data_IF_262662042804
#
_entry.id   IF_262662042804
#
_cell.length_a   1.000
_cell.length_b   1.000
_cell.length_c   1.000
_cell.angle_alpha   90.00
_cell.angle_beta   90.00
_cell.angle_gamma   90.00
#
_symmetry.space_group_name_H-M   'P 1'
#
loop_
_entity.id
_entity.type
_entity.pdbx_description
1 polymer ?
#
# COMPACT_ATOMS: atom_id res chain seq x y z
N UNK A 1 -41.93 -16.60 -58.73
CA UNK A 1 -40.65 -17.13 -58.64
C UNK A 1 -39.64 -16.25 -57.56
N UNK A 2 -40.38 -16.79 -56.02
CA UNK A 2 -39.57 -15.72 -55.11
C UNK A 2 -37.91 -16.29 -55.14
N UNK A 3 -37.37 -15.48 -55.36
CA UNK A 3 -35.58 -15.54 -54.54
C UNK A 3 -35.69 -15.79 -53.01
N UNK A 4 -34.31 -16.47 -52.57
CA UNK A 4 -34.22 -17.43 -51.57
C UNK A 4 -33.83 -16.16 -51.01
N UNK A 5 -33.98 -15.52 -49.52
CA UNK A 5 -33.24 -14.48 -48.44
C UNK A 5 -32.28 -15.41 -48.19
N UNK A 6 -31.39 -14.99 -48.26
CA UNK A 6 -29.93 -15.63 -47.50
C UNK A 6 -30.02 -14.67 -46.36
N UNK A 7 -30.37 -15.27 -45.20
CA UNK A 7 -30.21 -15.36 -44.05
C UNK A 7 -28.13 -15.47 -43.44
N UNK A 8 -28.24 -13.91 -43.46
CA UNK A 8 -26.09 -14.25 -43.50
C UNK A 8 -26.04 -14.12 -41.77
N UNK A 9 -26.05 -15.41 -41.08
CA UNK A 9 -25.57 -15.32 -39.84
C UNK A 9 -24.22 -14.50 -39.29
N UNK A 10 -24.53 -13.55 -38.63
CA UNK A 10 -23.48 -13.24 -38.14
C UNK A 10 -22.26 -13.41 -37.65
N UNK A 11 -21.01 -13.65 -37.90
CA UNK A 11 -19.77 -14.17 -37.69
C UNK A 11 -19.61 -14.29 -35.83
N UNK A 12 -19.30 -15.05 -35.28
CA UNK A 12 -19.23 -15.06 -33.49
C UNK A 12 -18.48 -14.05 -33.05
N UNK A 13 -18.72 -12.50 -32.80
CA UNK A 13 -17.87 -11.89 -32.14
C UNK A 13 -16.71 -12.13 -31.14
N UNK A 14 -15.55 -12.87 -31.33
CA UNK A 14 -14.84 -13.23 -30.34
C UNK A 14 -14.64 -12.18 -29.45
N UNK A 15 -15.14 -11.97 -28.35
CA UNK A 15 -15.13 -11.44 -27.03
C UNK A 15 -13.49 -11.33 -26.64
N UNK A 16 -12.89 -9.94 -27.38
CA UNK A 16 -11.75 -10.02 -26.21
C UNK A 16 -11.86 -9.14 -25.46
N UNK A 17 -10.85 -9.28 -24.77
CA UNK A 17 -10.43 -9.04 -23.04
C UNK A 17 -10.29 -7.60 -23.66
N UNK A 18 -11.47 -7.03 -22.95
CA UNK A 18 -11.10 -5.31 -22.75
C UNK A 18 -9.58 -5.06 -22.21
N UNK A 19 -9.13 -4.28 -23.04
CA UNK A 19 -7.49 -3.72 -22.46
C UNK A 19 -7.31 -3.22 -20.70
N UNK A 20 -8.18 -2.39 -20.36
CA UNK A 20 -8.28 -2.52 -19.34
C UNK A 20 -8.06 -3.49 -18.15
N UNK A 21 -8.55 -4.53 -18.07
CA UNK A 21 -7.97 -5.86 -17.74
C UNK A 21 -6.42 -6.13 -17.73
N UNK A 22 -6.05 -6.42 -18.95
CA UNK A 22 -4.49 -6.39 -19.14
C UNK A 22 -3.67 -5.49 -18.74
N UNK A 23 -4.11 -4.24 -18.50
CA UNK A 23 -3.32 -3.09 -17.79
C UNK A 23 -3.94 -4.06 -15.95
N UNK A 24 -4.63 -3.95 -15.54
CA UNK A 24 -4.86 -4.22 -14.22
C UNK A 24 -4.38 -5.07 -14.06
N UNK A 25 -3.76 -6.62 -14.66
CA UNK A 25 -2.96 -7.72 -14.73
C UNK A 25 -1.51 -7.54 -14.74
N UNK A 26 -1.48 -6.44 -15.70
CA UNK A 26 0.63 -5.79 -15.39
C UNK A 26 0.68 -5.06 -14.50
N UNK A 27 -0.05 -4.81 -13.76
CA UNK A 27 -0.35 -3.79 -12.75
C UNK A 27 -0.41 -4.10 -11.44
N UNK A 28 -1.21 -5.78 -11.30
CA UNK A 28 -1.18 -6.30 -10.39
C UNK A 28 0.34 -7.19 -10.08
N UNK A 29 0.77 -7.78 -10.88
CA UNK A 29 1.85 -8.82 -11.49
C UNK A 29 3.22 -7.29 -10.57
N UNK A 30 2.90 -5.93 -11.35
CA UNK A 30 4.19 -4.55 -10.78
C UNK A 30 4.46 -4.84 -9.56
N UNK A 31 2.61 -4.71 -8.37
CA UNK A 31 2.91 -4.39 -6.81
C UNK A 31 2.84 -5.85 -6.91
N UNK A 32 3.13 -6.98 -6.80
CA UNK A 32 3.62 -8.18 -6.73
C UNK A 32 5.44 -8.28 -6.39
N UNK A 33 5.92 -7.63 -7.91
CA UNK A 33 7.49 -7.56 -8.01
C UNK A 33 7.97 -6.56 -6.89
N UNK A 34 7.63 -5.81 -6.98
CA UNK A 34 7.36 -4.61 -6.07
C UNK A 34 7.35 -5.00 -4.19
N UNK A 35 6.58 -5.61 -4.16
CA UNK A 35 6.07 -6.34 -2.82
C UNK A 35 7.32 -7.38 -2.28
N UNK A 36 8.19 -8.37 -3.03
CA UNK A 36 9.09 -9.08 -2.45
C UNK A 36 10.05 -8.27 -1.81
N UNK A 37 10.55 -7.27 -2.10
CA UNK A 37 12.00 -6.91 -1.23
C UNK A 37 10.99 -6.05 -0.32
N UNK A 38 9.63 -5.87 0.45
CA UNK A 38 9.02 -5.41 1.42
C UNK A 38 9.05 -6.45 2.61
N UNK A 39 9.29 -7.79 2.13
CA UNK A 39 9.57 -8.86 3.31
C UNK A 39 10.80 -9.25 3.45
N UNK A 40 11.61 -8.96 2.93
CA UNK A 40 12.92 -9.11 2.81
C UNK A 40 14.18 -8.54 4.01
N UNK A 41 13.99 -7.74 4.57
CA UNK A 41 14.60 -7.02 5.49
C UNK A 41 14.53 -7.91 6.33
N UNK A 42 13.66 -8.26 7.06
CA UNK A 42 13.43 -8.71 7.90
C UNK A 42 14.06 -10.05 7.86
N UNK A 43 13.93 -10.91 7.17
CA UNK A 43 14.87 -12.29 6.46
C UNK A 43 16.68 -12.13 6.34
N UNK A 44 16.79 -10.66 5.43
CA UNK A 44 18.19 -10.75 5.29
C UNK A 44 19.17 -10.29 6.09
N UNK A 45 18.41 -9.66 7.40
CA UNK A 45 18.93 -9.11 8.58
C UNK A 45 20.07 -10.02 9.25
N UNK A 46 19.88 -11.30 9.46
CA UNK A 46 20.74 -12.32 10.41
C UNK A 46 22.13 -12.46 9.52
N UNK A 47 21.62 -13.04 8.43
CA UNK A 47 22.94 -13.30 7.31
C UNK A 47 23.69 -12.04 7.28
N UNK A 48 23.29 -10.97 7.23
CA UNK A 48 23.89 -9.57 6.88
C UNK A 48 24.84 -9.08 7.86
N UNK A 49 24.33 -9.44 9.45
CA UNK A 49 25.38 -9.25 10.58
C UNK A 49 26.31 -10.08 10.83
N UNK A 50 25.47 -11.72 10.39
CA UNK A 50 27.07 -12.55 10.73
C UNK A 50 28.17 -12.70 9.65
N UNK A 51 27.93 -12.00 8.52
CA UNK A 51 29.13 -12.21 7.55
C UNK A 51 29.71 -10.72 7.45
N UNK A 52 29.17 -9.63 7.59
CA UNK A 52 29.63 -7.87 8.09
C UNK A 52 30.00 -7.73 9.86
N UNK A 53 28.95 -8.33 10.39
CA UNK A 53 29.05 -7.91 12.24
C UNK A 53 28.62 -6.28 11.99
N UNK A 54 27.75 -6.07 11.05
CA UNK A 54 26.82 -4.55 10.98
C UNK A 54 26.05 -4.45 12.13
N UNK A 55 25.53 -3.64 13.26
CA UNK A 55 24.64 -3.52 13.87
C UNK A 55 23.17 -3.58 13.37
N UNK A 56 22.38 -4.20 14.38
CA UNK A 56 21.12 -4.19 14.05
C UNK A 56 20.51 -2.47 13.55
N UNK A 57 21.02 -1.98 14.92
CA UNK A 57 20.87 0.16 14.58
C UNK A 57 21.38 0.11 12.98
N UNK A 58 21.83 -0.36 12.22
CA UNK A 58 22.74 0.17 11.12
C UNK A 58 21.91 -0.25 9.93
N UNK A 59 20.86 -1.43 10.06
CA UNK A 59 20.29 -2.07 8.81
C UNK A 59 19.11 -1.38 9.23
N UNK A 60 18.62 -1.71 10.45
CA UNK A 60 17.06 -0.85 11.08
C UNK A 60 16.88 0.81 9.93
N UNK A 61 18.34 1.52 10.34
CA UNK A 61 18.62 2.93 9.63
C UNK A 61 18.05 2.37 7.94
N UNK A 62 18.84 1.80 7.49
CA UNK A 62 18.43 1.35 6.12
C UNK A 62 16.75 1.00 5.63
N UNK A 63 15.93 0.52 6.30
CA UNK A 63 14.58 0.14 6.43
C UNK A 63 14.05 1.50 6.90
N UNK A 64 14.48 1.83 7.67
CA UNK A 64 13.82 3.64 8.29
C UNK A 64 13.41 4.34 7.21
N UNK A 65 14.87 4.62 6.51
CA UNK A 65 15.03 5.44 5.24
C UNK A 65 14.14 4.69 4.40
N UNK A 66 13.68 3.53 3.97
CA UNK A 66 13.00 2.78 2.97
C UNK A 66 11.23 3.55 3.24
N UNK A 67 11.12 2.99 4.51
CA UNK A 67 9.87 3.39 5.29
C UNK A 67 9.65 5.31 5.16
N UNK A 68 10.42 5.58 5.10
CA UNK A 68 10.23 7.09 5.15
C UNK A 68 9.73 7.67 3.64
N UNK A 69 10.74 7.36 3.10
CA UNK A 69 11.10 7.51 1.75
C UNK A 69 9.06 6.85 1.00
N UNK A 70 9.31 6.02 1.33
CA UNK A 70 7.24 5.25 0.96
C UNK A 70 6.46 5.86 1.35
N UNK A 71 6.12 6.25 2.56
CA UNK A 71 5.55 7.32 3.25
C UNK A 71 5.83 8.39 2.56
N UNK A 72 6.47 9.38 2.63
CA UNK A 72 6.51 10.64 1.79
C UNK A 72 6.45 10.53 0.02
N UNK A 73 7.02 9.66 -0.58
CA UNK A 73 6.82 9.81 -1.89
C UNK A 73 5.15 9.42 -2.41
N UNK A 74 4.53 8.84 -1.72
CA UNK A 74 2.90 8.57 -2.30
C UNK A 74 1.99 9.68 -2.35
N UNK A 75 2.17 10.23 -1.59
CA UNK A 75 1.56 11.57 -1.76
C UNK A 75 1.63 12.07 -3.46
N UNK A 76 2.66 12.16 -3.43
CA UNK A 76 3.21 12.79 -4.90
C UNK A 76 3.54 11.67 -5.90
N UNK A 77 3.23 10.22 -5.92
CA UNK A 77 3.01 9.63 -6.63
C UNK A 77 2.54 9.62 -7.82
N UNK A 78 1.16 10.67 -7.24
CA UNK A 78 -0.33 10.53 -8.28
C UNK A 78 0.66 12.08 -9.45
N UNK A 79 1.43 12.46 -8.75
CA UNK A 79 1.63 13.91 -9.36
C UNK A 79 2.32 13.35 -10.93
N UNK A 80 3.56 12.81 -10.15
CA UNK A 80 4.35 11.98 -11.14
C UNK A 80 3.99 10.81 -12.19
N UNK A 81 3.19 10.42 -12.19
CA UNK A 81 1.71 9.56 -12.91
C UNK A 81 0.91 9.98 -13.90
N UNK A 82 0.51 11.59 -13.40
CA UNK A 82 0.57 12.38 -14.05
C UNK A 82 0.93 13.42 -14.92
N UNK A 83 2.30 13.81 -14.42
CA UNK A 83 3.28 14.19 -15.31
C UNK A 83 3.75 13.18 -16.36
N UNK A 84 4.58 12.41 -15.86
CA UNK A 84 5.42 11.41 -16.67
C UNK A 84 4.58 10.37 -17.10
N UNK A 85 3.45 9.67 -17.46
CA UNK A 85 2.70 8.88 -16.97
C UNK A 85 2.61 7.30 -16.22
N UNK A 86 1.78 6.95 -15.98
CA UNK A 86 1.58 5.92 -15.23
C UNK A 86 2.95 4.41 -15.82
N UNK A 87 2.72 4.14 -17.20
CA UNK A 87 4.28 3.84 -17.28
C UNK A 87 5.20 3.99 -17.57
N UNK A 88 5.63 5.13 -17.27
CA UNK A 88 7.13 5.42 -17.10
C UNK A 88 7.87 5.44 -15.78
N UNK A 89 6.40 5.80 -15.00
CA UNK A 89 6.71 5.71 -13.39
C UNK A 89 6.82 4.39 -12.85
N UNK A 90 6.08 3.89 -13.45
CA UNK A 90 5.76 2.08 -12.77
C UNK A 90 7.51 1.26 -13.31
N UNK A 91 7.78 1.67 -14.53
CA UNK A 91 8.84 0.89 -15.25
C UNK A 91 10.12 1.48 -14.18
N UNK A 92 10.55 2.78 -13.86
CA UNK A 92 11.41 3.20 -13.16
C UNK A 92 11.31 3.02 -11.99
N UNK A 93 9.72 2.85 -11.07
CA UNK A 93 9.82 2.18 -10.12
C UNK A 93 10.63 0.82 -9.83
N UNK A 94 10.33 -0.29 -10.57
CA UNK A 94 10.86 -1.54 -10.86
C UNK A 94 11.75 -1.34 -10.94
N UNK A 95 12.58 -0.84 -12.03
CA UNK A 95 14.23 -0.73 -12.07
C UNK A 95 14.50 0.12 -10.85
N UNK A 96 14.60 1.19 -10.20
CA UNK A 96 15.18 1.47 -8.59
C UNK A 96 14.82 0.42 -7.77
N UNK A 97 13.83 -0.50 -7.38
CA UNK A 97 13.76 -1.54 -6.43
C UNK A 97 14.70 -2.72 -7.34
N UNK A 98 14.71 -3.35 -8.39
CA UNK A 98 15.45 -4.34 -9.13
C UNK A 98 16.84 -3.91 -9.14
N UNK A 99 17.20 -2.88 -9.48
CA UNK A 99 18.62 -2.28 -9.21
C UNK A 99 19.47 -2.68 -8.15
N UNK A 100 18.32 -1.52 -6.88
CA UNK A 100 18.87 -1.52 -5.39
C UNK A 100 19.01 -3.42 -5.18
N UNK A 101 18.06 -3.93 -5.09
CA UNK A 101 18.38 -5.79 -4.65
C UNK A 101 19.46 -5.76 -5.42
N UNK A 102 19.72 -6.17 -6.56
CA UNK A 102 20.68 -6.51 -7.65
C UNK A 102 22.07 -5.95 -6.82
N UNK A 103 22.68 -4.80 -6.76
CA UNK A 103 23.58 -4.19 -6.08
C UNK A 103 23.82 -4.13 -4.90
N UNK A 104 22.95 -5.02 -4.14
CA UNK A 104 22.79 -5.32 -2.22
C UNK A 104 23.81 -6.44 -2.30
N UNK A 105 24.03 -7.00 -3.44
CA UNK A 105 24.64 -8.52 -3.62
C UNK A 105 26.40 -7.77 -3.38
N UNK A 106 26.86 -6.73 -3.90
CA UNK A 106 28.07 -5.81 -3.78
C UNK A 106 28.35 -5.40 -2.70
N UNK A 107 27.85 -4.94 -1.88
CA UNK A 107 27.72 -3.84 -0.51
C UNK A 107 28.65 -4.89 0.29
N UNK A 108 29.88 -4.21 0.26
CA UNK A 108 31.04 -4.25 1.26
C UNK A 108 30.54 -3.03 2.79
N UNK A 109 30.62 -2.00 2.52
CA UNK A 109 30.55 -0.81 3.80
C UNK A 109 29.11 -1.06 4.25
N UNK A 110 28.93 -0.61 5.21
CA UNK A 110 27.26 -0.32 5.87
C UNK A 110 26.33 0.77 5.34
N UNK A 111 26.99 1.92 5.20
CA UNK A 111 26.75 3.05 4.04
C UNK A 111 25.88 2.97 2.57
N UNK A 112 26.84 1.77 2.47
CA UNK A 112 26.02 1.13 0.77
C UNK A 112 24.77 0.63 1.40
N UNK A 113 24.38 0.19 2.19
CA UNK A 113 22.65 -0.40 2.32
C UNK A 113 21.89 0.74 2.08
N UNK A 114 22.33 1.93 3.23
CA UNK A 114 21.04 2.88 3.25
C UNK A 114 20.71 3.38 1.88
N UNK A 115 22.12 3.39 0.71
CA UNK A 115 21.62 3.60 -0.66
C UNK A 115 20.91 2.56 -1.12
N UNK A 116 21.00 1.26 -1.07
CA UNK A 116 20.53 0.25 -1.64
C UNK A 116 19.29 0.23 -1.05
N UNK A 117 18.84 -0.35 -0.04
CA UNK A 117 17.82 -0.16 0.66
C UNK A 117 16.59 0.55 0.90
N UNK A 118 17.60 1.48 1.56
CA UNK A 118 16.65 2.96 2.12
C UNK A 118 16.60 3.88 0.42
N UNK A 119 17.34 4.27 -0.10
CA UNK A 119 17.18 5.10 -0.96
C UNK A 119 16.52 4.74 -2.63
N UNK A 120 17.03 3.66 -3.13
CA UNK A 120 16.89 3.13 -4.62
C UNK A 120 15.75 2.55 -4.21
N UNK A 121 14.97 1.55 -3.45
CA UNK A 121 14.11 0.77 -2.79
C UNK A 121 12.95 1.46 -2.39
N UNK A 122 13.39 2.57 -1.60
CA UNK A 122 12.71 3.16 -0.86
C UNK A 122 11.86 4.23 -2.08
N UNK A 123 12.41 4.88 -2.94
CA UNK A 123 11.52 5.77 -4.21
C UNK A 123 10.67 4.82 -4.43
N UNK A 124 11.44 3.76 -5.11
CA UNK A 124 10.67 3.20 -5.84
C UNK A 124 9.37 1.81 -5.59
N UNK A 125 9.56 1.86 -4.15
CA UNK A 125 8.61 1.26 -3.69
C UNK A 125 7.19 2.04 -3.32
N UNK A 126 7.88 3.25 -2.96
CA UNK A 126 6.81 4.74 -2.31
C UNK A 126 6.31 5.27 -3.89
N UNK A 127 7.01 4.71 -4.87
CA UNK A 127 5.95 5.29 -5.76
C UNK A 127 4.96 4.56 -6.59
N UNK A 128 4.65 3.03 -6.06
CA UNK A 128 3.99 2.07 -6.15
C UNK A 128 3.01 1.58 -5.10
N UNK A 129 2.73 2.91 -4.22
CA UNK A 129 1.75 2.42 -3.31
C UNK A 129 1.27 2.93 -3.15
N UNK A 130 0.02 2.64 -2.29
CA UNK A 130 -1.82 2.36 -2.59
C UNK A 130 -2.22 3.51 -4.11
N UNK A 131 -1.66 4.55 -3.92
CA UNK A 131 -1.97 5.42 -4.84
C UNK A 131 -1.68 5.04 -6.47
N UNK A 132 -1.23 4.52 -6.75
CA UNK A 132 -0.82 3.95 -8.18
C UNK A 132 -2.12 2.67 -8.66
N UNK A 133 -2.49 2.00 -7.49
CA UNK A 133 -4.03 1.13 -7.57
C UNK A 133 -4.93 2.12 -7.75
N UNK A 134 -4.99 2.92 -7.05
CA UNK A 134 -6.12 4.01 -7.42
C UNK A 134 -5.94 4.63 -8.92
N UNK A 135 -4.97 4.86 -9.21
CA UNK A 135 -4.84 5.96 -10.39
C UNK A 135 -5.14 4.96 -11.77
N UNK A 136 -4.99 3.35 -11.56
CA UNK A 136 -5.59 2.54 -12.74
C UNK A 136 -6.86 2.50 -12.43
N UNK A 137 -7.29 2.55 -11.46
CA UNK A 137 -8.09 2.01 -11.40
C UNK A 137 -9.54 3.27 -11.74
N UNK A 138 -9.36 4.46 -11.38
CA UNK A 138 -10.28 5.64 -11.50
C UNK A 138 -9.55 5.85 -13.17
N UNK A 139 -8.42 5.93 -13.92
CA UNK A 139 -8.31 6.01 -14.85
C UNK A 139 -8.92 5.00 -16.36
N UNK A 140 -8.89 3.63 -16.01
CA UNK A 140 -8.87 2.66 -16.63
C UNK A 140 -10.69 2.24 -16.77
N UNK A 141 -11.17 2.37 -15.51
CA UNK A 141 -12.60 1.47 -14.94
C UNK A 141 -13.72 2.48 -14.87
N UNK A 142 -14.78 2.82 -15.03
CA UNK A 142 -16.05 3.53 -14.78
C UNK A 142 -16.54 2.76 -14.37
N UNK A 143 -16.68 1.47 -14.21
CA UNK A 143 -17.53 0.06 -13.79
C UNK A 143 -16.74 -0.59 -12.79
N UNK A 144 -16.78 -1.26 -11.49
CA UNK A 144 -16.31 -1.76 -10.54
C UNK A 144 -14.78 -1.46 -10.21
N UNK A 145 -14.54 -0.03 -10.38
CA UNK A 145 -13.62 0.55 -9.37
C UNK A 145 -12.77 0.40 -8.39
N UNK A 146 -13.99 -0.22 -7.11
CA UNK A 146 -13.59 -0.94 -5.88
C UNK A 146 -13.34 -2.37 -5.53
N UNK A 147 -13.53 -3.03 -6.96
CA UNK A 147 -12.89 -4.66 -7.06
C UNK A 147 -11.67 -4.49 -7.68
N UNK A 148 -11.49 -3.40 -8.93
CA UNK A 148 -9.94 -3.84 -9.20
C UNK A 148 -8.95 -2.90 -8.28
N UNK A 149 -9.26 -2.19 -7.34
CA UNK A 149 -8.47 -1.48 -5.57
C UNK A 149 -8.15 -2.31 -5.18
N UNK A 150 -9.35 -3.06 -4.71
CA UNK A 150 -9.24 -4.84 -4.03
C UNK A 150 -8.51 -5.37 -4.39
N UNK A 151 -8.19 -6.09 -5.93
CA UNK A 151 -7.17 -6.87 -6.38
C UNK A 151 -5.72 -6.61 -6.30
N UNK A 152 -6.07 -4.77 -6.84
CA UNK A 152 -4.34 -4.51 -6.79
C UNK A 152 -3.96 -4.40 -4.98
N UNK A 153 -4.72 -3.95 -4.64
CA UNK A 153 -3.74 -3.86 -2.97
C UNK A 153 -3.64 -5.28 -2.71
N UNK A 154 -4.60 -6.73 -3.02
CA UNK A 154 -4.37 -8.05 -2.73
C UNK A 154 -2.98 -8.44 -2.98
N UNK A 155 -2.72 -7.86 -3.95
CA UNK A 155 -1.58 -8.14 -4.99
C UNK A 155 -0.42 -7.87 -4.05
N UNK A 156 -0.50 -6.42 -3.40
CA UNK A 156 0.70 -6.23 -2.30
C UNK A 156 0.92 -7.63 -1.39
N UNK A 157 -0.67 -7.65 -0.62
CA UNK A 157 -0.06 -8.43 0.52
C UNK A 157 0.16 -10.02 0.09
N UNK A 158 -0.02 -9.92 -1.02
CA UNK A 158 0.14 -11.12 -1.92
C UNK A 158 1.59 -11.72 -2.35
N UNK A 159 1.96 -10.82 -2.22
CA UNK A 159 3.49 -11.18 -3.02
C UNK A 159 4.81 -10.62 -1.48
N UNK A 160 3.93 -10.12 -0.49
CA UNK A 160 4.56 -10.53 0.85
C UNK A 160 4.37 -12.30 1.23
N UNK A 161 3.73 -12.33 1.63
CA UNK A 161 2.91 -13.93 1.53
C UNK A 161 3.53 -14.75 0.58
N UNK A 162 3.56 -14.68 -0.75
CA UNK A 162 4.48 -15.88 -1.26
C UNK A 162 5.86 -15.67 -0.90
N UNK A 163 6.60 -14.72 -1.09
CA UNK A 163 8.25 -14.42 -1.62
C UNK A 163 8.38 -14.31 0.15
N UNK A 164 8.20 -14.34 1.31
CA UNK A 164 8.93 -14.09 2.51
C UNK A 164 9.61 -15.66 2.97
N UNK A 165 7.99 -17.02 2.77
CA UNK A 165 9.19 -17.97 3.18
C UNK A 165 10.53 -18.76 2.50
N UNK A 166 9.98 -18.30 1.01
CA UNK A 166 10.82 -18.29 -0.06
C UNK A 166 11.84 -17.56 0.01
N UNK A 167 12.26 -16.52 0.52
CA UNK A 167 13.80 -15.86 0.39
C UNK A 167 13.94 -16.01 1.72
N UNK A 168 13.40 -16.18 2.70
CA UNK A 168 13.95 -16.99 4.15
C UNK A 168 14.74 -18.74 3.64
N UNK A 169 13.84 -19.22 3.10
CA UNK A 169 14.74 -20.59 2.85
C UNK A 169 16.33 -20.28 1.74
N UNK A 170 15.97 -19.46 1.00
CA UNK A 170 16.99 -18.88 0.03
C UNK A 170 18.37 -18.72 0.50
N UNK A 171 17.77 -17.38 1.69
CA UNK A 171 18.29 -16.58 2.04
C UNK A 171 19.54 -18.05 3.19
N UNK A 172 19.14 -19.01 3.50
CA UNK A 172 19.60 -20.29 4.27
C UNK A 172 20.63 -20.90 3.67
N UNK A 173 20.12 -21.34 2.14
CA UNK A 173 21.05 -21.40 1.01
C UNK A 173 20.19 -21.90 -0.30
N UNK A 174 20.98 -21.12 -1.04
CA UNK A 174 22.42 -21.15 -1.01
C UNK A 174 22.81 -19.50 -0.90
N UNK A 175 22.29 -18.48 0.08
CA UNK A 175 22.72 -17.81 0.71
C UNK A 175 21.87 -16.39 1.00
N UNK A 176 21.96 -15.01 0.99
CA UNK A 176 21.39 -14.05 1.28
C UNK A 176 21.68 -13.14 -0.11
N UNK A 177 23.09 -13.67 -0.61
CA UNK A 177 23.10 -12.70 -1.83
C UNK A 177 21.88 -13.26 -3.19
N UNK A 178 21.73 -14.77 -3.31
CA UNK A 178 20.99 -15.27 -4.59
C UNK A 178 18.87 -14.76 -4.24
N UNK A 179 19.09 -14.85 -2.65
CA UNK A 179 17.98 -14.31 -2.65
C UNK A 179 17.64 -12.97 -3.04
N UNK A 180 18.78 -12.39 -2.88
CA UNK A 180 18.31 -11.00 -3.57
C UNK A 180 18.78 -10.61 -5.03
N UNK A 181 19.69 -11.14 -5.42
CA UNK A 181 19.24 -11.22 -6.85
C UNK A 181 18.03 -12.05 -7.45
N UNK A 182 17.19 -12.84 -6.61
CA UNK A 182 15.99 -13.15 -6.93
C UNK A 182 15.43 -12.43 -7.23
N UNK A 183 14.96 -11.52 -6.12
CA UNK A 183 13.97 -10.05 -5.28
C UNK A 183 14.53 -9.34 -6.87
N UNK A 184 15.46 -8.86 -6.63
CA UNK A 184 16.16 -7.70 -8.08
C UNK A 184 15.57 -8.64 -9.71
N UNK A 185 15.74 -9.76 -9.79
CA UNK A 185 15.31 -10.14 -11.36
C UNK A 185 13.98 -10.79 -11.24
N UNK A 186 13.23 -10.56 -9.91
CA UNK A 186 11.95 -10.69 -10.09
C UNK A 186 11.41 -9.26 -10.48
N UNK A 187 11.68 -8.66 -10.16
CA UNK A 187 11.03 -6.96 -10.06
C UNK A 187 11.48 -6.45 -11.63
N UNK A 188 12.72 -6.77 -11.91
CA UNK A 188 13.17 -6.64 -13.64
C UNK A 188 12.85 -7.53 -14.25
N UNK A 189 12.26 -8.34 -14.34
CA UNK A 189 10.99 -9.37 -15.49
C UNK A 189 9.38 -8.95 -15.37
N UNK A 190 9.39 -8.06 -14.33
CA UNK A 190 8.07 -7.48 -15.16
C UNK A 190 8.28 -6.10 -15.60
N UNK A 191 9.68 -5.37 -15.87
CA UNK A 191 9.62 -4.16 -16.52
C UNK A 191 9.49 -4.55 -18.00
N UNK A 192 9.56 -4.83 -18.97
CA UNK A 192 9.22 -5.58 -19.74
C UNK A 192 8.12 -5.50 -20.51
N UNK A 193 7.32 -6.45 -19.29
CA UNK A 193 5.64 -6.24 -19.53
C UNK A 193 4.82 -4.84 -18.86
N UNK A 194 5.28 -4.43 -18.85
CA UNK A 194 5.03 -2.72 -18.11
C UNK A 194 5.15 -2.08 -19.81
N UNK A 195 6.42 -2.08 -19.90
CA UNK A 195 6.73 -1.40 -20.77
C UNK A 195 5.76 -1.86 -22.63
N UNK A 196 5.53 -3.02 -22.26
CA UNK A 196 4.69 -3.67 -23.55
C UNK A 196 3.02 -3.29 -23.50
N UNK A 197 2.58 -4.03 -22.64
CA UNK A 197 0.75 -3.90 -22.00
C UNK A 197 0.29 -2.77 -20.88
N UNK A 198 1.43 -2.10 -20.47
CA UNK A 198 0.69 -1.29 -19.77
C UNK A 198 0.47 0.21 -20.23
N UNK A 199 -0.44 0.68 -20.82
CA UNK A 199 -0.82 2.15 -21.12
C UNK A 199 -0.97 3.16 -20.01
N UNK A 200 -0.70 4.45 -20.49
CA UNK A 200 -1.27 5.38 -19.63
C UNK A 200 -2.83 5.94 -19.48
N UNK A 201 -3.63 5.75 -20.45
CA UNK A 201 -4.65 5.97 -20.66
C UNK A 201 -5.53 5.28 -21.64
N UNK A 202 -6.85 5.05 -21.83
CA UNK A 202 -7.69 4.17 -22.54
C UNK A 202 -7.60 4.94 -23.69
N UNK A 203 -7.62 6.33 -23.72
CA UNK A 203 -7.44 6.95 -25.23
C UNK A 203 -6.18 6.66 -25.85
N UNK A 204 -4.82 6.35 -25.50
CA UNK A 204 -3.98 5.44 -26.24
C UNK A 204 -3.99 4.85 -26.83
N UNK A 205 -5.26 3.80 -26.58
CA UNK A 205 -5.43 2.37 -27.16
C UNK A 205 -6.90 2.50 -28.06
N UNK A 206 -7.33 3.79 -27.59
CA UNK A 206 -8.63 4.10 -28.91
C UNK A 206 -9.70 3.97 -28.28
N UNK A 207 -9.65 3.04 -27.11
CA UNK A 207 -10.97 2.85 -26.15
C UNK A 207 -11.62 3.34 -25.31
N UNK A 208 -12.64 3.43 -24.40
CA UNK A 208 -13.23 3.63 -23.31
C UNK A 208 -12.91 2.91 -21.94
N UNK A 209 -12.72 4.13 -20.80
CA UNK A 209 -13.04 3.03 -19.82
C UNK A 209 -14.32 1.89 -19.23
N UNK A 210 -13.46 0.64 -18.99
CA UNK A 210 -14.04 -0.22 -18.72
C UNK A 210 -15.77 -0.05 -18.07
N UNK A 211 -16.71 0.07 -18.72
CA UNK A 211 -18.03 0.13 -18.56
C UNK A 211 -18.62 1.37 -18.51
N UNK A 212 -17.51 2.23 -19.05
CA UNK A 212 -18.50 3.57 -19.85
C UNK A 212 -19.30 3.16 -20.70
N UNK A 213 -20.22 4.08 -20.87
CA UNK A 213 -21.24 3.88 -22.23
C UNK A 213 -20.82 5.46 -22.94
N UNK A 214 -21.00 4.82 -24.52
CA UNK A 214 -20.25 6.17 -25.26
C UNK A 214 -21.75 7.26 -25.28
N UNK A 215 -21.35 8.50 -25.37
CA UNK A 215 -21.69 9.31 -25.06
C UNK A 215 -23.09 9.20 -26.24
N UNK A 216 -24.57 9.47 -25.95
CA UNK A 216 -25.43 9.15 -26.88
C UNK A 216 -25.05 10.52 -28.19
N UNK A 217 -25.25 9.61 -29.31
CA UNK A 217 -24.84 10.58 -30.38
C UNK A 217 -26.24 11.52 -30.55
N UNK A 218 -25.57 13.40 -30.54
CA UNK A 218 -26.74 14.35 -30.18
C UNK A 218 -27.74 14.15 -31.44
N UNK A 219 -29.13 14.77 -31.33
CA UNK A 219 -30.24 15.02 -31.98
C UNK A 219 -29.92 15.44 -33.09
N UNK A 220 -28.66 15.81 -33.65
CA UNK A 220 -28.69 16.61 -34.76
C UNK A 220 -26.91 16.04 -35.43
N UNK A 221 -27.18 14.26 -36.16
CA UNK A 221 -26.05 14.05 -36.58
C UNK A 221 -27.00 13.18 -37.75
N UNK A 222 -27.71 14.45 -38.58
CA UNK A 222 -28.05 14.30 -39.49
C UNK A 222 -29.16 15.69 -40.52
N UNK A 223 -28.40 16.48 -40.43
CA UNK A 223 -28.74 17.45 -41.06
C UNK A 223 -27.46 19.17 -41.60
N UNK A 224 -27.24 18.95 -42.65
CA UNK A 224 -26.68 20.29 -42.89
C UNK A 224 -27.16 21.27 -42.92
N UNK A 225 -27.09 22.20 -42.40
CA UNK A 225 -28.09 23.72 -42.48
C UNK A 225 -27.06 24.52 -41.80
N UNK A 226 -26.72 25.18 -43.62
CA UNK A 226 -25.74 26.45 -43.08
C UNK A 226 -26.69 27.66 -42.32
N UNK A 227 -26.29 27.73 -41.32
CA UNK A 227 -26.80 28.67 -40.15
C UNK A 227 -25.61 29.44 -39.66
N UNK A 228 -25.63 30.95 -39.48
CA UNK A 228 -24.49 31.51 -38.50
C UNK A 228 -24.79 31.22 -36.99
N UNK A 229 -22.94 31.29 -36.46
CA UNK A 229 -22.79 30.93 -35.16
C UNK A 229 -23.39 31.04 -34.50
N UNK A 230 -23.91 30.01 -33.54
CA UNK A 230 -24.89 31.19 -32.08
C UNK A 230 -23.67 31.25 -30.89
N UNK A 231 -23.05 32.60 -30.93
CA UNK A 231 -22.22 32.26 -29.77
C UNK A 231 -23.13 32.33 -28.71
N UNK A 232 -22.99 31.36 -27.76
CA UNK A 232 -23.45 30.65 -26.75
C UNK A 232 -22.98 29.24 -25.92
N UNK A 233 -22.16 29.73 -24.70
CA UNK A 233 -21.72 28.72 -24.24
C UNK A 233 -22.32 27.42 -23.93
N UNK A 234 -21.82 26.16 -24.49
CA UNK A 234 -22.55 24.59 -24.46
C UNK A 234 -22.56 24.57 -23.19
N UNK A 235 -24.39 23.76 -23.01
CA UNK A 235 -24.31 23.34 -21.66
C UNK A 235 -23.86 22.01 -21.67
N UNK A 236 -22.91 21.56 -21.00
CA UNK A 236 -22.37 20.42 -21.10
C UNK A 236 -20.76 20.27 -20.50
N UNK A 237 -20.02 21.28 -20.66
CA UNK A 237 -18.86 21.20 -20.12
C UNK A 237 -18.70 21.20 -18.73
N UNK A 238 -18.89 20.56 -17.64
CA UNK A 238 -18.56 20.52 -16.95
C UNK A 238 -17.45 21.14 -16.68
N UNK A 239 -16.85 22.33 -16.34
CA UNK A 239 -15.77 23.17 -16.28
C UNK A 239 -14.68 22.58 -15.46
N UNK A 240 -13.69 22.00 -15.88
CA UNK A 240 -12.59 21.14 -15.64
C UNK A 240 -11.93 22.02 -14.89
N UNK A 241 -11.99 22.13 -13.51
CA UNK A 241 -11.33 23.24 -12.91
C UNK A 241 -9.58 22.82 -13.54
N UNK A 242 -8.60 24.36 -13.63
CA UNK A 242 -7.78 24.08 -14.59
C UNK A 242 -6.69 23.00 -13.94
N UNK A 243 -6.44 21.85 -14.48
CA UNK A 243 -5.77 20.77 -13.09
C UNK A 243 -4.85 21.19 -12.08
N UNK A 244 -5.10 21.66 -11.25
CA UNK A 244 -4.60 22.51 -9.90
C UNK A 244 -2.88 20.96 -9.53
N UNK A 245 -1.48 20.87 -9.53
CA UNK A 245 -0.80 20.39 -9.55
C UNK A 245 -1.50 19.52 -8.46
N UNK A 246 -1.12 18.14 -8.70
CA UNK A 246 -1.89 17.32 -7.56
C UNK A 246 -1.26 17.63 -6.14
N UNK A 247 0.55 17.46 -6.42
CA UNK A 247 0.88 17.95 -5.19
C UNK A 247 0.56 19.42 -4.22
N UNK A 248 0.11 20.33 -5.17
CA UNK A 248 0.47 21.74 -4.58
C UNK A 248 -1.39 21.42 -3.44
N UNK A 249 -2.58 21.21 -4.25
CA UNK A 249 -3.48 20.05 -3.55
C UNK A 249 -3.54 19.53 -2.54
N UNK A 250 -2.37 18.45 -2.82
CA UNK A 250 -2.34 17.32 -1.09
C UNK A 250 -1.58 18.23 0.05
N UNK A 251 -0.51 19.46 -0.29
CA UNK A 251 -0.28 19.93 0.73
C UNK A 251 -1.39 21.19 1.12
N UNK A 252 -1.86 21.75 0.10
CA UNK A 252 -3.17 22.58 0.45
C UNK A 252 -4.38 22.07 1.63
N UNK A 253 -4.35 20.82 1.25
CA UNK A 253 -5.66 20.04 2.09
C UNK A 253 -5.17 19.69 3.40
N UNK A 254 -3.37 19.20 3.32
CA UNK A 254 -2.49 18.96 4.86
C UNK A 254 -2.54 20.24 5.66
N UNK A 255 -2.79 21.23 4.88
CA UNK A 255 -2.52 22.52 5.49
C UNK A 255 -4.13 23.55 6.37
N UNK A 256 -5.14 22.56 5.74
CA UNK A 256 -6.18 22.60 6.08
C UNK A 256 -6.72 21.73 7.13
N UNK A 257 -6.27 20.49 6.98
CA UNK A 257 -6.67 19.37 7.41
C UNK A 257 -5.86 19.48 9.14
N UNK A 258 -4.78 20.00 9.27
CA UNK A 258 -3.39 19.99 10.68
C UNK A 258 -4.22 21.06 11.52
N UNK A 259 -5.00 21.91 11.06
CA UNK A 259 -5.61 22.81 12.16
C UNK A 259 -7.46 21.91 12.59
N UNK A 260 -8.04 21.28 12.59
CA UNK A 260 -8.53 19.67 13.62
C UNK A 260 -7.83 18.81 14.15
N UNK A 261 -8.70 18.84 15.29
CA UNK A 261 -7.97 17.87 16.43
C UNK A 261 -8.08 16.55 15.96
N UNK A 262 -8.92 16.32 15.31
CA UNK A 262 -8.99 14.70 14.88
C UNK A 262 -8.16 14.20 13.79
N UNK A 263 -7.70 14.94 12.79
CA UNK A 263 -6.51 14.96 11.74
C UNK A 263 -5.53 14.35 13.01
N UNK A 264 -5.05 14.87 14.07
CA UNK A 264 -3.84 14.82 14.87
C UNK A 264 -4.06 12.97 15.63
N UNK A 265 -5.57 13.28 15.84
CA UNK A 265 -5.41 12.02 16.83
C UNK A 265 -5.56 10.55 15.59
N UNK A 266 -5.94 10.99 14.10
CA UNK A 266 -5.78 9.34 13.27
C UNK A 266 -4.42 9.73 12.83
N UNK A 267 -3.18 10.78 12.84
CA UNK A 267 -2.07 10.43 12.51
C UNK A 267 -1.28 10.23 13.56
N UNK A 268 -2.05 10.28 15.17
CA UNK A 268 -0.91 9.55 16.47
C UNK A 268 -1.33 8.02 16.52
N UNK A 269 -2.76 7.85 16.41
CA UNK A 269 -2.86 6.47 16.30
C UNK A 269 -2.53 5.96 15.11
N UNK A 270 -2.58 6.26 13.90
CA UNK A 270 -2.28 5.67 12.45
C UNK A 270 -0.22 5.58 12.30
N UNK A 271 0.10 6.43 13.21
CA UNK A 271 1.79 6.11 13.34
C UNK A 271 2.39 5.25 14.50
N UNK A 272 1.41 4.70 15.42
CA UNK A 272 1.79 3.89 16.19
C UNK A 272 0.99 2.15 15.18
N UNK A 273 -0.10 2.41 14.82
CA UNK A 273 -0.32 1.59 13.78
C UNK A 273 0.82 1.00 12.90
N UNK A 274 1.73 2.06 11.89
CA UNK A 274 3.16 1.62 11.85
C UNK A 274 3.96 1.30 12.00
N UNK A 275 3.95 1.38 13.50
CA UNK A 275 5.29 1.49 14.60
C UNK A 275 5.05 0.06 15.14
N UNK A 276 4.00 -0.55 15.17
CA UNK A 276 3.87 -1.62 15.55
C UNK A 276 3.62 -2.34 14.73
N UNK A 277 2.86 -2.62 13.55
CA UNK A 277 3.32 -3.36 12.12
C UNK A 277 4.30 -3.27 11.44
N UNK A 278 4.49 -2.74 10.46
CA UNK A 278 5.87 -2.84 9.58
C UNK A 278 6.72 -2.68 10.49
N UNK A 279 7.37 -1.53 11.14
CA UNK A 279 8.33 -0.88 12.13
C UNK A 279 8.71 -2.18 12.79
N UNK A 280 7.95 -2.57 13.84
CA UNK A 280 8.37 -3.56 14.63
C UNK A 280 8.20 -5.25 13.86
N UNK A 281 6.77 -5.73 14.08
CA UNK A 281 7.00 -6.65 13.60
C UNK A 281 7.13 -7.09 12.06
N UNK A 282 6.74 -6.39 10.97
CA UNK A 282 7.50 -7.03 9.87
C UNK A 282 8.99 -6.31 10.01
N UNK A 283 9.83 -6.02 10.86
CA UNK A 283 11.44 -5.67 10.48
C UNK A 283 12.28 -6.48 11.49
N UNK A 284 11.61 -6.83 13.14
CA UNK A 284 12.42 -7.34 13.84
C UNK A 284 11.18 -8.92 14.40
N UNK A 285 10.19 -9.27 13.53
CA UNK A 285 10.11 -10.40 14.36
C UNK A 285 10.81 -11.39 14.17
N UNK A 286 11.41 -12.12 12.80
CA UNK A 286 12.73 -12.91 12.79
C UNK A 286 13.50 -12.70 12.96
N UNK A 287 14.54 -11.62 13.08
CA UNK A 287 15.69 -11.18 14.66
C UNK A 287 15.67 -11.45 15.44
N UNK A 288 14.03 -10.96 16.23
CA UNK A 288 13.88 -11.63 17.05
C UNK A 288 13.46 -13.22 17.90
N UNK A 289 12.83 -14.03 16.66
CA UNK A 289 12.83 -15.33 16.86
C UNK A 289 13.85 -15.88 16.84
N UNK A 290 14.85 -15.36 16.48
CA UNK A 290 16.07 -15.95 15.99
C UNK A 290 16.65 -16.11 17.29
N UNK A 291 16.80 -15.05 17.99
CA UNK A 291 17.61 -14.65 19.66
C UNK A 291 16.97 -15.60 20.30
N UNK A 292 15.46 -15.98 20.27
CA UNK A 292 15.03 -17.24 21.25
C UNK A 292 15.10 -18.76 20.42
N UNK A 293 16.09 -18.63 19.44
CA UNK A 293 16.46 -20.18 18.95
C UNK A 293 16.29 -20.63 17.67
N UNK A 294 14.45 -19.77 17.40
CA UNK A 294 14.01 -19.97 16.58
C UNK A 294 14.26 -20.30 15.26
N UNK A 295 14.35 -21.39 14.03
CA UNK A 295 14.73 -20.66 12.53
C UNK A 295 13.85 -19.78 12.01
N UNK A 296 15.00 -19.06 11.02
CA UNK A 296 14.48 -18.17 10.73
C UNK A 296 13.16 -18.40 9.43
N UNK A 297 13.08 -19.61 8.50
CA UNK A 297 12.23 -19.79 7.60
C UNK A 297 10.95 -20.54 8.57
N UNK A 298 10.99 -20.92 9.42
CA UNK A 298 9.77 -21.45 10.63
C UNK A 298 9.30 -19.52 10.59
N UNK A 299 10.23 -18.88 11.09
CA UNK A 299 9.46 -17.11 11.64
C UNK A 299 8.85 -16.45 10.38
N UNK A 300 9.70 -16.76 9.57
CA UNK A 300 9.15 -16.11 8.11
C UNK A 300 7.39 -16.84 7.81
N UNK A 301 7.80 -18.52 8.11
CA UNK A 301 6.75 -19.14 7.73
C UNK A 301 5.16 -18.27 8.88
N UNK A 302 5.46 -18.56 9.83
CA UNK A 302 4.40 -18.06 10.90
C UNK A 302 4.12 -16.24 10.67
N UNK A 303 5.08 -15.40 9.51
CA UNK A 303 4.90 -13.79 9.23
C UNK A 303 3.96 -14.22 7.87
N UNK A 304 4.38 -15.16 7.34
CA UNK A 304 3.28 -15.49 6.29
C UNK A 304 1.81 -16.23 6.20
N UNK A 305 1.70 -16.89 7.50
CA UNK A 305 0.08 -16.42 8.27
C UNK A 305 -0.17 -15.62 8.35
N UNK A 306 0.40 -14.77 9.23
CA UNK A 306 -0.06 -13.29 9.39
C UNK A 306 -0.75 -13.12 8.39
N UNK A 307 0.10 -12.78 7.41
CA UNK A 307 -0.55 -12.26 6.14
C UNK A 307 -1.52 -12.97 5.56
N UNK A 308 -2.34 -14.15 5.52
CA UNK A 308 -2.95 -14.36 5.01
C UNK A 308 -4.11 -14.14 6.38
N UNK A 309 -4.21 -14.34 7.38
CA UNK A 309 -5.31 -13.90 8.29
C UNK A 309 -5.40 -12.37 8.22
N UNK A 310 -4.70 -11.63 7.70
CA UNK A 310 -4.70 -10.30 7.45
C UNK A 310 -5.79 -10.20 6.43
N UNK A 311 -6.13 -10.91 5.46
CA UNK A 311 -7.36 -10.67 4.16
C UNK A 311 -8.56 -10.93 4.91
N UNK A 312 -8.58 -12.07 5.74
CA UNK A 312 -9.97 -12.15 6.20
C UNK A 312 -9.96 -10.78 7.27
N UNK A 313 -8.86 -10.72 8.09
CA UNK A 313 -9.50 -9.63 9.22
C UNK A 313 -9.89 -8.22 8.48
N UNK A 314 -9.26 -7.97 7.29
CA UNK A 314 -9.43 -6.56 6.70
C UNK A 314 -10.61 -6.42 6.02
N UNK A 315 -11.51 -7.75 5.42
CA UNK A 315 -12.08 -7.78 5.07
C UNK A 315 -13.35 -7.65 5.82
N UNK A 316 -13.23 -8.53 7.12
CA UNK A 316 -14.25 -8.36 8.38
C UNK A 316 -14.21 -7.19 8.46
N UNK A 317 -13.22 -6.26 8.87
CA UNK A 317 -13.32 -4.95 9.56
C UNK A 317 -14.07 -4.09 8.57
N UNK A 318 -13.63 -3.89 7.30
CA UNK A 318 -14.70 -3.24 6.67
C UNK A 318 -16.29 -3.69 6.77
N UNK A 319 -16.35 -4.88 6.79
CA UNK A 319 -17.95 -5.15 7.44
C UNK A 319 -18.19 -4.53 8.33
N UNK A 320 -17.66 -4.85 9.66
CA UNK A 320 -17.57 -4.08 11.17
C UNK A 320 -17.62 -2.81 10.86
N UNK A 321 -16.89 -1.69 10.30
CA UNK A 321 -16.86 -0.54 9.99
C UNK A 321 -18.20 0.16 9.42
N UNK A 322 -19.21 -0.88 8.64
CA UNK A 322 -20.05 -0.34 8.05
C UNK A 322 -21.48 -0.30 8.69
N UNK A 323 -21.35 -1.11 10.11
CA UNK A 323 -22.19 -1.45 11.11
C UNK A 323 -21.81 -0.82 12.71
N UNK A 324 -20.56 -0.69 12.94
CA UNK A 324 -20.35 -0.36 14.57
C UNK A 324 -19.37 0.95 14.02
N UNK A 325 -19.73 2.16 15.39
CA UNK A 325 -18.77 3.02 15.27
C UNK A 325 -17.04 2.84 15.01
N UNK A 326 -16.77 3.42 14.27
CA UNK A 326 -15.42 3.38 13.90
C UNK A 326 -14.35 3.47 15.03
N UNK A 327 -14.66 4.58 15.36
CA UNK A 327 -13.73 5.19 16.75
C UNK A 327 -13.77 3.88 18.09
N UNK A 328 -14.25 2.95 18.36
CA UNK A 328 -15.12 2.33 19.20
C UNK A 328 -13.96 1.00 18.69
N UNK A 329 -14.12 0.80 17.25
CA UNK A 329 -13.53 -0.49 16.60
C UNK A 329 -11.73 -0.31 16.47
N UNK A 330 -11.11 0.83 16.57
CA UNK A 330 -10.13 1.09 16.41
C UNK A 330 -9.24 0.86 17.60
N UNK A 331 -10.20 1.68 19.05
CA UNK A 331 -9.78 1.05 20.28
C UNK A 331 -9.75 0.12 20.63
N UNK A 332 -10.56 -0.97 20.28
CA UNK A 332 -11.06 -2.40 20.25
C UNK A 332 -9.39 -2.94 19.87
N UNK A 333 -9.09 -2.70 18.07
CA UNK A 333 -8.38 -3.22 17.69
C UNK A 333 -6.61 -2.42 17.65
N UNK A 334 -6.24 -1.42 18.56
CA UNK A 334 -5.25 -1.00 19.24
C UNK A 334 -5.05 -1.51 20.52
N UNK A 335 -5.87 -2.12 21.23
CA UNK A 335 -6.09 -2.63 22.81
C UNK A 335 -5.97 -4.16 22.36
N UNK A 336 -6.39 -4.96 21.40
CA UNK A 336 -6.18 -6.11 21.31
C UNK A 336 -4.59 -6.68 20.64
N UNK A 337 -4.12 -5.41 20.20
CA UNK A 337 -2.76 -6.16 19.35
C UNK A 337 -1.59 -5.55 20.65
N UNK A 338 -2.03 -4.46 21.39
CA UNK A 338 -1.04 -4.21 22.97
C UNK A 338 -1.20 -5.39 23.69
N UNK A 339 -2.54 -6.17 24.05
CA UNK A 339 -2.13 -7.13 24.77
C UNK A 339 -1.21 -8.58 24.21
N UNK A 340 -1.44 -8.69 22.76
CA UNK A 340 -0.69 -9.83 21.75
C UNK A 340 0.87 -9.43 21.52
N UNK A 341 1.12 -7.81 21.51
CA UNK A 341 2.38 -7.48 21.65
C UNK A 341 3.25 -7.57 23.27
N UNK A 342 2.45 -7.45 24.43
CA UNK A 342 2.65 -7.52 25.61
C UNK A 342 3.15 -8.94 26.23
N UNK A 343 2.68 -9.96 25.41
CA UNK A 343 2.46 -11.28 25.73
C UNK A 343 3.65 -11.85 24.44
N UNK A 344 3.87 -11.69 23.74
CA UNK A 344 5.05 -11.74 22.57
C UNK A 344 6.46 -12.20 23.18
N UNK A 345 6.92 -12.02 23.67
CA UNK A 345 8.09 -11.90 24.21
C UNK A 345 8.01 -13.01 25.16
N UNK A 346 6.76 -13.80 25.93
CA UNK A 346 6.85 -14.78 26.49
C UNK A 346 6.51 -16.07 25.75
N UNK A 347 6.10 -16.00 24.36
CA UNK A 347 5.48 -16.47 23.47
C UNK A 347 6.77 -17.09 22.67
N UNK A 348 7.78 -16.69 22.55
CA UNK A 348 9.19 -16.61 21.62
C UNK A 348 9.57 -17.68 21.98
N UNK A 349 9.76 -18.88 21.01
CA UNK A 349 11.55 -20.02 21.87
C UNK A 349 11.55 -20.98 20.75
N UNK A 350 12.42 -21.38 20.74
CA UNK A 350 13.23 -22.35 19.37
C UNK A 350 11.97 -23.11 18.84
N UNK A 351 10.90 -23.57 19.84
CA UNK A 351 9.67 -24.41 18.88
C UNK A 351 8.44 -23.88 18.85
N UNK A 352 7.50 -24.02 18.04
CA UNK A 352 6.04 -23.16 17.81
C UNK A 352 5.16 -24.24 18.48
N UNK A 353 5.17 -23.16 19.70
CA UNK A 353 4.02 -23.60 20.64
C UNK A 353 2.29 -23.07 20.50
N UNK A 354 1.88 -23.93 20.60
CA UNK A 354 -0.04 -23.70 20.81
C UNK A 354 -0.58 -22.09 20.51
N UNK A 355 0.45 -21.41 21.54
CA UNK A 355 0.04 -20.39 22.03
C UNK A 355 0.42 -18.78 20.86
N UNK A 356 1.78 -19.32 20.28
CA UNK A 356 2.65 -19.03 19.03
C UNK A 356 1.24 -18.62 18.17
N UNK A 357 0.37 -19.48 17.44
CA UNK A 357 -0.40 -19.75 16.54
C UNK A 357 -1.34 -19.19 16.72
N UNK A 358 -2.00 -19.08 18.18
CA UNK A 358 -3.13 -18.08 18.65
C UNK A 358 -2.99 -16.38 18.57
N UNK A 359 -1.37 -16.15 18.85
CA UNK A 359 -1.02 -15.00 18.59
C UNK A 359 -0.60 -14.39 16.69
N UNK A 360 -0.47 -15.18 16.24
CA UNK A 360 -0.26 -15.44 14.82
C UNK A 360 -1.68 -14.93 14.11
N UNK A 361 -2.52 -15.86 14.41
CA UNK A 361 -4.07 -15.51 13.99
C UNK A 361 -4.35 -14.64 14.34
N UNK A 362 -4.97 -14.07 15.93
CA UNK A 362 -5.27 -13.26 16.14
C UNK A 362 -4.52 -11.69 15.45
N UNK A 363 -3.18 -11.52 15.66
CA UNK A 363 -2.54 -10.41 15.43
C UNK A 363 -2.36 -10.15 13.35
N UNK A 364 -2.21 -11.34 13.09
CA UNK A 364 -2.85 -11.29 11.33
C UNK A 364 -4.35 -10.58 11.26
N UNK A 365 -5.35 -10.90 12.26
CA UNK A 365 -6.97 -10.65 11.84
C UNK A 365 -6.69 -9.50 12.11
N UNK A 366 -6.14 -8.67 13.04
CA UNK A 366 -5.44 -6.78 13.12
C UNK A 366 -4.53 -6.48 12.66
N UNK A 367 -4.10 -6.91 11.93
CA UNK A 367 -2.59 -6.56 10.49
C UNK A 367 -3.01 -5.34 10.18
N UNK A 368 -4.33 -5.04 9.25
CA UNK A 368 -4.85 -4.21 8.31
C UNK A 368 -6.18 -3.71 8.67
N UNK A 369 -6.53 -4.03 9.83
CA UNK A 369 -8.04 -4.28 9.97
C UNK A 369 -8.09 -2.50 10.80
N UNK A 370 -7.56 -1.99 11.18
CA UNK A 370 -7.44 -0.54 11.50
C UNK A 370 -7.05 0.65 10.07
N UNK A 371 -7.62 -0.04 9.04
CA UNK A 371 -7.36 0.59 7.63
C UNK A 371 -8.79 1.36 7.18
N UNK A 372 -9.80 0.14 7.57
CA UNK A 372 -10.90 0.62 7.06
C UNK A 372 -11.63 1.72 8.00
N UNK A 373 -11.61 1.44 8.71
CA UNK A 373 -12.21 2.65 10.11
C UNK A 373 -11.79 4.03 10.17
N UNK A 374 -10.14 3.79 9.89
CA UNK A 374 -9.76 4.79 9.98
C UNK A 374 -9.98 5.97 8.71
N UNK A 375 -9.96 5.03 7.26
CA UNK A 375 -10.55 5.32 5.76
C UNK A 375 -11.72 6.08 6.24
N UNK A 376 -12.85 5.65 7.56
CA UNK A 376 -14.17 6.07 6.94
C UNK A 376 -13.73 7.32 8.11
N UNK A 377 -13.48 7.50 9.40
CA UNK A 377 -13.36 8.69 9.47
C UNK A 377 -12.80 9.81 9.16
N UNK A 378 -11.98 9.36 8.15
CA UNK A 378 -11.15 10.73 7.25
C UNK A 378 -12.68 10.66 6.71
N UNK A 379 -13.29 10.18 5.75
CA UNK A 379 -14.48 10.65 5.06
C UNK A 379 -15.92 11.73 5.54
N UNK A 380 -15.89 10.82 6.89
CA UNK A 380 -16.53 11.08 7.69
C UNK A 380 -16.68 12.62 8.51
N UNK A 381 -15.27 13.27 8.67
CA UNK A 381 -14.68 14.06 8.89
C UNK A 381 -14.06 15.27 7.95
N UNK A 382 -13.42 14.93 6.65
CA UNK A 382 -13.30 15.88 5.58
C UNK A 382 -13.71 15.86 4.60
N UNK A 383 -15.20 15.10 4.38
CA UNK A 383 -15.68 15.10 3.04
C UNK A 383 -14.99 14.47 2.16
N UNK A 384 -15.55 14.88 1.03
CA UNK A 384 -14.50 15.04 -0.45
C UNK A 384 -12.82 15.25 -0.28
N UNK A 385 -12.12 15.81 0.41
CA UNK A 385 -10.92 15.98 0.64
C UNK A 385 -10.30 14.94 1.77
N UNK A 386 -11.39 13.75 2.23
CA UNK A 386 -10.86 12.52 2.81
C UNK A 386 -10.18 11.62 2.67
N UNK A 387 -9.66 11.64 1.50
CA UNK A 387 -8.80 10.65 0.60
C UNK A 387 -7.24 11.00 0.68
N UNK A 388 -7.51 12.60 0.18
CA UNK A 388 -6.17 13.18 0.56
C UNK A 388 -5.85 12.96 2.02
N UNK A 389 -6.06 13.09 2.77
CA UNK A 389 -6.17 12.92 4.40
C UNK A 389 -5.85 11.90 4.66
N UNK A 390 -6.54 10.66 4.02
CA UNK A 390 -5.86 9.18 4.44
C UNK A 390 -4.72 9.26 4.00
N UNK A 391 -4.17 9.36 2.72
CA UNK A 391 -2.87 9.51 2.31
C UNK A 391 -2.14 10.54 3.33
N UNK A 392 -2.41 11.47 4.07
CA UNK A 392 -1.27 11.91 4.84
C UNK A 392 -1.48 10.85 6.28
N UNK A 393 -2.26 10.78 6.54
CA UNK A 393 -2.43 9.78 7.37
C UNK A 393 -1.31 8.39 7.63
N UNK A 394 -1.51 7.82 6.29
CA UNK A 394 -0.81 6.94 5.97
C UNK A 394 0.65 7.33 5.87
N UNK A 395 1.36 8.22 5.28
CA UNK A 395 2.48 8.96 5.85
C UNK A 395 2.89 9.34 6.87
N UNK A 396 2.28 9.32 8.16
CA UNK A 396 2.68 9.16 9.46
C UNK A 396 2.51 7.63 9.90
N UNK A 397 1.72 6.95 9.16
CA UNK A 397 2.05 5.45 9.77
C UNK A 397 3.24 4.87 8.85
N UNK A 398 3.89 5.80 8.17
CA UNK A 398 5.20 5.24 7.44
C UNK A 398 6.22 5.48 8.42
N UNK A 399 5.75 7.03 9.03
CA UNK A 399 6.76 7.25 9.67
C UNK A 399 7.32 6.85 11.47
N UNK A 400 5.88 6.80 11.37
CA UNK A 400 5.62 5.71 12.79
C UNK A 400 6.50 4.51 12.74
N UNK A 401 6.19 3.55 11.23
CA UNK A 401 7.18 2.42 11.13
C UNK A 401 8.66 2.75 11.29
N UNK A 402 9.00 3.86 10.74
CA UNK A 402 10.80 3.81 10.29
C UNK A 402 10.89 4.11 11.43
N UNK A 403 10.23 4.93 12.75
CA UNK A 403 10.73 5.90 14.19
C UNK A 403 11.11 4.24 14.92
N UNK A 404 10.23 3.34 14.66
CA UNK A 404 9.98 2.17 15.42
C UNK A 404 11.15 1.25 14.98
N UNK A 405 11.31 0.51 13.98
CA UNK A 405 12.52 -0.06 13.27
C UNK A 405 13.58 0.72 13.75
N UNK A 406 13.83 1.72 13.73
CA UNK A 406 15.15 2.48 14.03
C UNK A 406 15.42 2.39 15.52
N UNK A 407 14.21 2.42 16.15
CA UNK A 407 14.29 2.81 17.67
C UNK A 407 14.54 0.90 18.29
N UNK A 408 14.01 0.19 17.66
CA UNK A 408 14.12 -1.04 18.28
C UNK A 408 15.52 -1.93 17.97
N UNK A 409 15.92 -1.51 16.65
CA UNK A 409 17.62 -2.21 16.71
C UNK A 409 18.64 -1.31 17.40
N UNK A 410 18.12 -0.04 17.90
CA UNK A 410 19.00 0.35 18.70
C UNK A 410 19.10 0.18 19.95
N UNK A 411 17.79 -0.19 20.65
CA UNK A 411 17.30 -1.12 22.30
C UNK A 411 18.03 -2.52 22.23
N UNK A 412 17.70 -2.90 20.96
CA UNK A 412 18.78 -4.60 20.58
C UNK A 412 20.15 -4.40 20.61
N UNK A 413 20.61 -3.37 20.21
CA UNK A 413 22.06 -3.23 20.12
C UNK A 413 22.67 -3.07 21.88
N UNK A 414 21.49 -2.02 22.61
CA UNK A 414 22.02 -1.89 23.66
C UNK A 414 22.11 -2.73 25.04
N UNK A 415 20.92 -3.59 24.77
CA UNK A 415 20.74 -3.96 26.27
C UNK A 415 20.51 -5.76 25.57
N UNK A 416 20.97 -6.33 24.18
CA UNK A 416 21.00 -7.33 23.96
C UNK A 416 19.47 -8.39 23.45
N UNK A 417 18.20 -7.49 23.55
CA UNK A 417 17.26 -8.08 23.60
C UNK A 417 16.19 -7.09 22.66
N UNK A 418 14.75 -7.78 22.87
CA UNK A 418 13.89 -6.92 21.69
C UNK A 418 12.47 -7.08 22.94
N UNK A 419 13.45 -6.99 23.82
CA UNK A 419 11.89 -6.91 24.84
C UNK A 419 11.28 -5.62 25.26
N UNK A 420 12.26 -4.66 25.65
CA UNK A 420 12.02 -2.86 25.62
C UNK A 420 10.80 -2.63 24.72
N UNK A 421 11.49 -3.15 23.35
CA UNK A 421 10.80 -3.01 22.52
C UNK A 421 9.21 -3.39 22.47
N UNK A 422 8.83 -3.83 22.45
CA UNK A 422 7.81 -4.76 22.89
C UNK A 422 6.94 -4.58 23.56
N UNK A 423 7.65 -4.37 25.03
CA UNK A 423 6.66 -3.71 26.11
C UNK A 423 6.21 -2.06 25.42
N UNK A 424 7.41 -1.21 25.17
CA UNK A 424 6.96 -0.06 24.41
C UNK A 424 5.76 0.48 23.48
N UNK A 425 6.06 -0.98 22.20
CA UNK A 425 5.03 -0.88 21.37
C UNK A 425 3.43 -1.34 22.08
N UNK A 426 3.52 -2.05 23.02
CA UNK A 426 2.49 -2.16 24.18
C UNK A 426 1.43 -1.32 24.47
N UNK A 427 2.39 -0.68 25.31
CA UNK A 427 2.08 0.66 25.81
C UNK A 427 1.53 1.45 24.56
N UNK A 428 2.45 2.08 23.71
CA UNK A 428 1.66 2.72 22.47
C UNK A 428 0.44 2.44 21.88
N UNK A 429 0.05 1.31 21.70
CA UNK A 429 -1.02 1.04 21.95
C UNK A 429 -1.97 1.01 22.79
N UNK A 430 -2.06 0.75 23.69
CA UNK A 430 -3.39 1.37 24.57
C UNK A 430 -3.11 2.72 24.62
N UNK A 431 -2.17 3.89 24.67
CA UNK A 431 -2.68 5.49 24.13
C UNK A 431 -2.97 5.23 22.64
N UNK A 432 -2.93 4.82 22.13
CA UNK A 432 -3.27 5.01 20.68
C UNK A 432 -5.34 4.83 20.34
N UNK A 433 -5.20 2.95 21.70
CA UNK A 433 -6.81 2.81 21.85
C UNK A 433 -7.75 4.01 22.36
N UNK A 434 -7.01 4.66 23.78
CA UNK A 434 -7.58 6.02 23.98
C UNK A 434 -7.62 6.83 23.26
N UNK A 435 -6.59 7.50 22.42
CA UNK A 435 -6.84 8.38 21.72
C UNK A 435 -8.08 8.13 20.48
N UNK A 436 -8.17 6.93 19.71
CA UNK A 436 -9.30 6.40 19.09
C UNK A 436 -10.77 6.45 20.09
N UNK A 437 -10.81 6.25 21.01
CA UNK A 437 -12.14 6.07 21.99
C UNK A 437 -12.16 7.89 22.17
N UNK A 438 -11.57 8.77 22.04
CA UNK A 438 -11.89 9.93 22.55
C UNK A 438 -12.14 11.14 21.33
N UNK A 439 -11.80 10.57 19.92
CA UNK A 439 -11.89 11.21 18.86
C UNK A 439 -13.90 11.49 18.63
N UNK A 440 -14.21 13.03 18.26
CA UNK A 440 -14.97 13.25 18.84
C UNK A 440 -15.87 13.23 17.52
N UNK A 441 -17.77 13.26 17.53
CA UNK A 441 -18.30 13.33 16.73
C UNK A 441 -18.54 14.81 16.38
N UNK A 442 -17.59 15.55 16.04
CA UNK A 442 -17.76 16.81 15.33
C UNK A 442 -18.36 16.49 13.92
N UNK A 443 -19.83 16.77 14.19
CA UNK A 443 -20.56 16.89 13.22
C UNK A 443 -20.92 18.28 12.53
N UNK A 444 -20.22 18.20 11.61
CA UNK A 444 -20.11 19.78 10.33
C UNK A 444 -21.43 18.86 9.83
N UNK A 445 -22.90 19.87 9.99
CA UNK A 445 -23.98 19.85 9.51
C UNK A 445 -23.43 20.97 7.91
N UNK A 446 -23.84 19.60 7.30
CA UNK A 446 -23.88 19.97 5.92
C UNK A 446 -24.19 21.89 5.70
N UNK A 447 -23.12 23.23 5.42
CA UNK A 447 -23.81 23.90 5.09
C UNK A 447 -24.47 24.16 4.00
N UNK A 448 -26.02 24.10 4.30
CA UNK A 448 -27.16 24.39 3.35
C UNK A 448 -26.97 25.47 2.27
N UNK A 449 -26.44 25.29 1.30
CA UNK A 449 -26.18 26.41 0.10
C UNK A 449 -27.78 27.22 0.12
N UNK A 450 -27.61 28.16 0.29
CA UNK A 450 -28.81 28.73 0.15
C UNK A 450 -29.31 28.61 -1.40
N UNK A 451 -30.86 28.24 -1.75
CA UNK A 451 -31.29 28.37 -2.53
C UNK A 451 -31.22 30.07 -2.88
N UNK A 452 -31.09 30.91 -4.13
CA UNK A 452 -31.60 32.14 -4.43
C UNK A 452 -32.90 31.81 -4.64
N UNK A 453 -33.63 33.35 -4.32
CA UNK A 453 -34.98 33.18 -4.25
C UNK A 453 -35.59 33.72 -5.65
#
# INVERSE_FOLDING_TARGET
>A
MNAPETTVTPAPVRRRIHPAWTVAAVAFLALVGAAGFRAAPGVLMVPLQNEFGWSTTVLSAAVSINLVLFGLTAPFAAALMERFGIRAVTAVALVLIGAGSALTVLVTQSWQILLTWGLLIGLGTGSMALVFAATIANTWFAKSRGLVIGILTAGSAAGQLVFLPFIAALAQDPGWRQASLLIGAGALAVVPLVLMFLKNSPADVVVLPYGATPPAPGPNAGTESSGPEPTGPAAGQELQEPRRNAAVRALQVLKRASKVRTFWALVAGFAICGATTNGLIGTHFIPSAHDHGMPETTAAGLLAVVGLFDIIGTIASGWLTDRFNPRILLAVYYQFRGIGLLVLPLLLSATVQPSMIVFVVIYGLDWVATVPPTAAICRQVFGADGSVVFGWVFAAHQLGAAAAALAAGAVRDATGQYTYAWFAAAAMCTIAAVISATIRKDARKPESVPVPA
#
